data_IF_920782432338
#
_entry.id   IF_920782432338
#
_cell.length_a   1.000
_cell.length_b   1.000
_cell.length_c   1.000
_cell.angle_alpha   90.00
_cell.angle_beta   90.00
_cell.angle_gamma   90.00
#
_symmetry.space_group_name_H-M   'P 1'
#
loop_
_entity.id
_entity.type
_entity.pdbx_description
1 polymer ?
#
# COMPACT_ATOMS: atom_id res chain seq x y z
N UNK A 1 10.13 -9.08 -29.47
CA UNK A 1 10.16 -10.27 -28.94
C UNK A 1 11.75 -10.57 -29.34
N UNK A 2 12.53 -10.80 -30.49
CA UNK A 2 13.67 -11.81 -29.91
C UNK A 2 14.80 -10.87 -29.53
N UNK A 3 14.81 -9.33 -29.45
CA UNK A 3 15.67 -8.50 -28.54
C UNK A 3 14.86 -8.68 -26.76
N UNK A 4 14.28 -8.90 -26.47
CA UNK A 4 13.98 -9.35 -25.34
C UNK A 4 14.67 -10.74 -24.45
N UNK A 5 13.83 -12.03 -25.84
CA UNK A 5 14.54 -13.27 -25.70
C UNK A 5 15.51 -13.27 -25.48
N UNK A 6 16.31 -12.40 -25.94
CA UNK A 6 18.46 -12.46 -25.68
C UNK A 6 18.43 -11.81 -24.47
N UNK A 7 18.09 -10.44 -24.23
CA UNK A 7 18.10 -9.94 -23.15
C UNK A 7 18.06 -10.91 -21.94
N UNK A 8 16.93 -11.42 -22.12
CA UNK A 8 16.11 -12.64 -20.40
C UNK A 8 17.59 -12.87 -20.48
N UNK A 9 17.85 -13.92 -21.48
CA UNK A 9 19.15 -15.06 -21.72
C UNK A 9 19.84 -14.60 -21.35
N UNK A 10 20.60 -13.71 -21.30
CA UNK A 10 22.12 -12.77 -21.11
C UNK A 10 21.93 -12.60 -19.49
N UNK A 11 21.13 -11.62 -19.02
CA UNK A 11 21.26 -11.74 -17.49
C UNK A 11 20.98 -13.31 -16.74
N UNK A 12 19.96 -13.86 -17.40
CA UNK A 12 20.03 -15.08 -16.83
C UNK A 12 21.39 -16.07 -16.83
N UNK A 13 22.44 -16.10 -17.56
CA UNK A 13 23.43 -15.93 -17.79
C UNK A 13 24.64 -15.46 -16.49
N UNK A 14 24.41 -14.18 -16.26
CA UNK A 14 25.44 -13.69 -15.70
C UNK A 14 24.89 -13.63 -13.77
N UNK A 15 24.01 -14.54 -13.36
CA UNK A 15 24.23 -14.76 -11.86
C UNK A 15 22.22 -14.73 -11.33
N UNK A 16 21.03 -14.44 -12.24
CA UNK A 16 20.22 -14.07 -12.12
C UNK A 16 19.60 -15.28 -11.76
N UNK A 17 19.17 -14.91 -9.79
CA UNK A 17 18.10 -16.09 -9.22
C UNK A 17 17.26 -16.76 -10.26
N UNK A 18 16.51 -18.01 -9.65
CA UNK A 18 15.48 -18.50 -11.04
C UNK A 18 14.65 -17.70 -11.23
N UNK A 19 13.76 -18.05 -12.48
CA UNK A 19 12.90 -17.04 -13.52
C UNK A 19 11.76 -16.53 -12.33
N UNK A 20 11.58 -17.23 -11.19
CA UNK A 20 10.63 -17.06 -10.12
C UNK A 20 11.31 -15.75 -9.33
N UNK A 21 12.28 -15.84 -9.13
CA UNK A 21 13.01 -14.64 -8.00
C UNK A 21 13.64 -13.17 -8.88
N UNK A 22 13.35 -13.21 -9.98
CA UNK A 22 14.05 -12.21 -10.79
C UNK A 22 12.93 -11.01 -12.06
N UNK A 23 13.56 -9.84 -11.65
CA UNK A 23 13.15 -8.49 -12.58
C UNK A 23 12.24 -9.02 -14.01
N UNK A 24 12.85 -10.10 -14.46
CA UNK A 24 12.16 -10.60 -15.78
C UNK A 24 10.94 -10.55 -16.29
N UNK A 25 10.54 -10.64 -14.70
CA UNK A 25 8.55 -10.70 -14.86
C UNK A 25 8.42 -9.37 -15.51
N UNK A 26 8.83 -8.28 -15.16
CA UNK A 26 8.65 -7.07 -15.90
C UNK A 26 8.19 -6.69 -17.40
N UNK A 27 9.31 -7.34 -17.67
CA UNK A 27 9.36 -7.66 -19.46
C UNK A 27 8.58 -8.86 -19.77
N UNK A 28 8.01 -9.66 -19.44
CA UNK A 28 7.05 -10.62 -19.61
C UNK A 28 5.37 -9.67 -19.77
N UNK A 29 5.56 -9.03 -18.03
CA UNK A 29 4.29 -8.41 -18.24
C UNK A 29 3.72 -6.99 -19.16
N UNK A 30 4.97 -6.31 -19.52
CA UNK A 30 4.67 -5.94 -20.87
C UNK A 30 4.24 -6.11 -22.02
N UNK A 31 4.28 -7.62 -22.09
CA UNK A 31 3.85 -8.34 -23.70
C UNK A 31 2.06 -8.19 -23.50
N UNK A 32 1.94 -8.33 -22.01
CA UNK A 32 0.55 -9.24 -21.95
C UNK A 32 -0.72 -7.76 -21.62
N UNK A 33 -0.49 -6.79 -21.61
CA UNK A 33 -1.03 -5.77 -21.11
C UNK A 33 -2.01 -5.79 -21.81
N UNK A 34 -3.28 -5.51 -21.04
CA UNK A 34 -4.78 -5.17 -21.48
C UNK A 34 -5.21 -3.88 -20.73
N UNK A 35 -6.00 -3.07 -21.29
CA UNK A 35 -6.70 -1.90 -20.74
C UNK A 35 -7.93 -1.81 -20.90
N UNK A 36 -8.82 -1.10 -19.59
CA UNK A 36 -9.80 -1.12 -19.79
C UNK A 36 -10.06 0.32 -20.56
N UNK A 37 -11.08 0.75 -21.10
CA UNK A 37 -11.86 1.73 -22.02
C UNK A 37 -12.04 2.64 -21.30
N UNK A 38 -11.53 3.16 -19.22
CA UNK A 38 -11.27 3.99 -18.49
C UNK A 38 -9.87 4.55 -18.72
N UNK A 39 -9.03 3.95 -19.22
CA UNK A 39 -7.69 3.93 -19.78
C UNK A 39 -6.54 3.07 -18.44
N UNK A 40 -7.36 2.75 -17.25
CA UNK A 40 -6.53 1.63 -16.58
C UNK A 40 -6.30 0.47 -16.89
N UNK A 41 -4.57 -0.09 -16.58
CA UNK A 41 -4.08 -0.86 -17.47
C UNK A 41 -3.80 -2.06 -16.48
N UNK A 42 -4.22 -3.52 -17.14
CA UNK A 42 -3.51 -4.46 -16.15
C UNK A 42 -2.37 -5.16 -17.08
N UNK A 43 -1.55 -6.50 -16.14
CA UNK A 43 -1.18 -7.42 -16.80
C UNK A 43 -1.34 -8.37 -17.70
N UNK A 44 -2.98 -8.81 -17.23
CA UNK A 44 -3.76 -9.79 -18.25
C UNK A 44 -4.86 -9.41 -17.97
N UNK A 45 -5.56 -10.54 -18.67
CA UNK A 45 -6.88 -10.40 -19.34
C UNK A 45 -7.26 -10.83 -17.98
N UNK A 46 -6.72 -11.85 -17.16
CA UNK A 46 -7.62 -12.59 -15.44
C UNK A 46 -7.28 -11.51 -15.00
N UNK A 47 -5.95 -10.47 -14.60
CA UNK A 47 -5.53 -9.75 -13.94
C UNK A 47 -7.12 -8.28 -13.98
N UNK A 48 -7.31 -8.35 -15.81
CA UNK A 48 -8.56 -7.38 -15.30
C UNK A 48 -9.90 -7.94 -15.55
N UNK A 49 -10.00 -8.62 -15.47
CA UNK A 49 -11.24 -9.65 -15.15
C UNK A 49 -11.12 -9.73 -13.20
N UNK A 50 -9.82 -10.26 -12.42
CA UNK A 50 -9.99 -10.43 -10.81
C UNK A 50 -10.30 -8.63 -10.83
N UNK A 51 -10.12 -7.70 -11.44
CA UNK A 51 -10.07 -6.17 -11.13
C UNK A 51 -11.33 -5.93 -11.02
N UNK A 52 -12.06 -6.40 -12.43
CA UNK A 52 -13.74 -5.86 -12.53
C UNK A 52 -14.24 -6.70 -11.31
N UNK A 53 -14.11 -7.83 -11.16
CA UNK A 53 -15.23 -8.72 -10.13
C UNK A 53 -14.96 -8.08 -8.95
N UNK A 54 -13.94 -7.55 -8.74
CA UNK A 54 -13.44 -6.87 -7.02
C UNK A 54 -13.95 -5.57 -6.30
N UNK A 55 -13.56 -4.70 -7.92
CA UNK A 55 -14.20 -3.48 -7.25
C UNK A 55 -14.22 -2.23 -8.64
N UNK A 56 -13.75 -3.02 -9.97
CA UNK A 56 -13.14 -2.15 -10.93
C UNK A 56 -15.04 -1.94 -11.22
N UNK A 57 -15.83 -2.67 -11.78
CA UNK A 57 -17.03 -2.78 -11.99
C UNK A 57 -18.18 -1.59 -11.56
N UNK A 58 -17.39 -1.36 -10.55
CA UNK A 58 -17.95 -0.15 -8.95
C UNK A 58 -17.24 1.49 -9.09
N UNK A 59 -15.77 0.82 -9.51
CA UNK A 59 -14.86 2.19 -9.56
C UNK A 59 -14.53 2.96 -10.78
N UNK A 60 -15.12 2.06 -11.97
CA UNK A 60 -14.23 2.99 -13.19
C UNK A 60 -15.02 4.18 -13.62
N UNK A 61 -14.50 4.62 -14.20
CA UNK A 61 -14.88 6.60 -14.36
C UNK A 61 -15.07 6.30 -16.01
N UNK A 62 -15.00 5.06 -16.55
CA UNK A 62 -15.63 4.66 -17.93
C UNK A 62 -15.14 5.58 -19.17
N UNK A 63 -14.52 6.50 -18.94
CA UNK A 63 -13.56 7.34 -19.44
C UNK A 63 -12.34 7.52 -19.22
N UNK A 64 -11.03 8.13 -19.95
CA UNK A 64 -10.15 8.64 -19.83
C UNK A 64 -10.33 9.83 -18.87
N UNK A 65 -11.46 10.64 -19.80
CA UNK A 65 -11.40 11.90 -19.58
C UNK A 65 -12.02 12.09 -17.96
N UNK A 66 -12.80 10.89 -17.19
CA UNK A 66 -12.88 10.89 -16.08
C UNK A 66 -14.01 12.56 -15.81
N UNK A 67 -14.81 12.69 -16.57
CA UNK A 67 -16.01 13.40 -16.52
C UNK A 67 -17.34 12.82 -16.04
N UNK A 68 -17.23 11.77 -15.57
CA UNK A 68 -18.37 11.05 -15.16
C UNK A 68 -18.33 11.17 -13.17
N UNK A 69 -19.36 11.09 -12.46
CA UNK A 69 -19.60 11.09 -11.25
C UNK A 69 -18.46 10.47 -10.58
N UNK A 70 -18.35 9.45 -10.66
CA UNK A 70 -16.75 8.77 -10.67
C UNK A 70 -15.49 8.92 -10.87
N UNK A 71 -15.40 9.20 -11.89
CA UNK A 71 -14.46 10.21 -12.26
C UNK A 71 -13.72 11.87 -11.75
N UNK A 72 -15.18 12.33 -11.69
CA UNK A 72 -14.67 13.35 -10.09
C UNK A 72 -14.32 13.11 -8.70
N UNK A 73 -14.79 11.61 -8.46
CA UNK A 73 -14.36 11.31 -7.16
C UNK A 73 -12.77 10.55 -7.16
N UNK A 74 -12.41 10.35 -8.42
CA UNK A 74 -11.30 9.59 -8.46
C UNK A 74 -10.74 11.22 -8.70
N UNK A 75 -10.67 11.97 -9.48
CA UNK A 75 -9.77 13.34 -9.62
C UNK A 75 -9.57 13.88 -8.11
N UNK A 76 -10.54 14.13 -7.24
CA UNK A 76 -10.88 14.52 -5.89
C UNK A 76 -9.87 13.84 -5.16
N UNK A 77 -9.99 12.43 -4.76
CA UNK A 77 -9.06 11.31 -4.12
C UNK A 77 -7.43 12.27 -4.87
N UNK A 78 -6.89 12.39 -5.79
CA UNK A 78 -6.01 12.17 -5.95
C UNK A 78 -5.11 13.79 -6.07
N UNK A 79 -6.06 14.61 -5.48
CA UNK A 79 -5.30 15.78 -4.87
C UNK A 79 -5.69 15.91 -3.58
N UNK A 80 -6.38 15.02 -2.94
CA UNK A 80 -6.69 15.16 -1.76
C UNK A 80 -5.87 14.53 -0.95
N UNK A 81 -6.43 12.94 -0.86
CA UNK A 81 -5.39 11.75 -0.57
C UNK A 81 -6.05 10.60 -1.70
N UNK A 82 -5.04 9.69 -1.51
CA UNK A 82 -5.37 8.28 -1.90
C UNK A 82 -6.06 7.39 -1.48
N UNK A 83 -5.82 7.64 0.07
CA UNK A 83 -6.60 6.33 0.89
C UNK A 83 -7.71 6.03 0.84
N UNK A 84 -8.86 7.59 0.06
CA UNK A 84 -10.23 7.43 0.05
C UNK A 84 -10.23 6.51 -1.06
N UNK A 85 -9.13 6.28 -2.25
CA UNK A 85 -9.62 5.21 -2.99
C UNK A 85 -9.26 3.62 -2.68
N UNK A 86 -8.58 3.42 -1.58
CA UNK A 86 -8.14 1.90 -1.20
C UNK A 86 -9.62 1.69 -0.22
N UNK A 87 -10.19 2.83 0.31
CA UNK A 87 -11.44 2.68 0.95
C UNK A 87 -12.63 2.45 0.59
N UNK A 88 -12.77 3.00 -0.73
CA UNK A 88 -13.45 2.91 -1.73
C UNK A 88 -13.50 1.48 -2.34
N UNK A 89 -12.39 0.94 -2.77
CA UNK A 89 -12.03 -0.42 -3.52
C UNK A 89 -12.43 -1.41 -1.92
N UNK A 90 -12.56 -1.00 -0.71
CA UNK A 90 -12.87 -2.22 0.16
C UNK A 90 -14.69 -1.68 0.04
N UNK A 91 -15.45 -0.97 0.12
CA UNK A 91 -16.77 -0.54 -0.25
C UNK A 91 -17.15 -1.31 -1.44
N UNK A 92 -16.34 -1.33 -2.42
CA UNK A 92 -16.83 -1.79 -3.77
C UNK A 92 -16.72 -3.06 -3.81
N UNK A 93 -15.79 -3.94 -3.30
CA UNK A 93 -15.85 -5.23 -2.76
C UNK A 93 -16.94 -5.65 -1.85
N UNK A 94 -17.33 -5.35 -0.88
CA UNK A 94 -18.07 -5.83 0.11
C UNK A 94 -19.46 -5.65 -0.64
N UNK A 95 -19.39 -4.84 -1.55
CA UNK A 95 -20.95 -4.50 -2.10
C UNK A 95 -21.22 -5.61 -3.64
N UNK A 96 -19.86 -6.11 -4.17
CA UNK A 96 -19.76 -7.34 -5.34
C UNK A 96 -20.21 -8.49 -4.41
N UNK A 97 -19.19 -8.46 -3.26
CA UNK A 97 -19.77 -10.18 -2.55
C UNK A 97 -21.17 -10.17 -2.28
N UNK A 98 -21.29 -8.76 -1.66
CA UNK A 98 -23.41 -9.21 -1.05
C UNK A 98 -23.79 -9.28 -2.67
N UNK A 99 -23.87 -8.80 -3.13
CA UNK A 99 -24.45 -8.75 -4.79
C UNK A 99 -24.14 -10.34 -5.54
N UNK A 100 -23.51 -10.82 -5.30
CA UNK A 100 -22.88 -12.06 -5.63
C UNK A 100 -23.76 -13.55 -4.89
N UNK A 101 -23.92 -13.06 -3.36
CA UNK A 101 -23.70 -14.18 -2.37
C UNK A 101 -24.89 -13.71 -1.31
N UNK A 102 -25.70 -12.74 -1.43
CA UNK A 102 -26.72 -12.22 -0.52
C UNK A 102 -26.69 -12.33 1.30
N UNK A 103 -25.06 -12.36 1.08
CA UNK A 103 -24.72 -12.67 2.27
C UNK A 103 -23.73 -11.00 2.68
N UNK A 104 -24.58 -10.24 3.62
CA UNK A 104 -23.42 -9.44 4.28
C UNK A 104 -22.53 -9.52 5.22
N UNK A 105 -22.70 -10.31 6.35
CA UNK A 105 -21.56 -10.90 7.23
C UNK A 105 -20.80 -11.49 6.59
N UNK A 106 -20.74 -12.94 5.54
CA UNK A 106 -19.63 -12.76 4.39
C UNK A 106 -18.76 -11.98 3.96
N UNK A 107 -19.24 -10.78 3.29
CA UNK A 107 -18.88 -9.60 2.39
C UNK A 107 -17.85 -8.80 3.08
N UNK A 108 -18.88 -8.42 4.59
CA UNK A 108 -17.67 -7.68 5.78
C UNK A 108 -16.89 -8.81 6.05
N UNK A 109 -16.58 -10.15 6.04
CA UNK A 109 -15.77 -10.90 6.90
C UNK A 109 -13.98 -10.18 7.08
N UNK A 110 -13.51 -10.36 5.59
CA UNK A 110 -12.51 -9.75 5.55
C UNK A 110 -12.21 -8.37 6.24
N UNK A 111 -12.78 -7.82 6.22
CA UNK A 111 -12.61 -6.45 7.35
C UNK A 111 -12.72 -5.86 8.52
N UNK A 112 -14.14 -7.01 8.88
CA UNK A 112 -14.43 -7.09 10.17
C UNK A 112 -13.70 -7.31 11.55
N UNK A 113 -12.40 -8.17 10.76
CA UNK A 113 -12.19 -8.85 11.65
C UNK A 113 -10.61 -7.58 12.87
N UNK A 114 -10.61 -6.06 11.94
CA UNK A 114 -9.54 -5.25 11.74
C UNK A 114 -10.10 -3.89 13.37
N UNK A 115 -9.17 -3.78 14.09
CA UNK A 115 -9.58 -2.24 14.24
C UNK A 115 -10.27 -1.37 14.09
N UNK A 116 -11.28 -0.84 13.78
CA UNK A 116 -11.77 0.76 12.62
C UNK A 116 -12.02 1.03 14.04
N UNK A 117 -11.21 2.68 14.39
CA UNK A 117 -11.54 3.83 14.54
C UNK A 117 -11.69 4.84 13.53
N UNK A 118 -12.57 5.65 13.17
CA UNK A 118 -12.82 6.72 12.62
C UNK A 118 -11.77 7.48 12.44
N UNK A 119 -11.56 8.00 10.74
CA UNK A 119 -9.89 8.40 10.65
C UNK A 119 -9.66 9.70 11.39
N UNK A 120 -10.79 10.26 11.96
CA UNK A 120 -10.75 11.52 12.65
C UNK A 120 -9.71 11.25 14.32
N UNK A 121 -10.48 10.01 14.78
CA UNK A 121 -10.44 9.69 16.03
C UNK A 121 -9.13 9.35 16.38
N UNK A 122 -8.32 8.64 15.28
CA UNK A 122 -6.66 7.98 14.85
C UNK A 122 -5.82 9.05 14.61
N UNK A 123 -6.04 10.46 14.56
CA UNK A 123 -5.01 12.14 14.54
C UNK A 123 -4.72 11.86 16.00
N UNK A 124 -3.34 11.69 16.50
CA UNK A 124 -3.11 12.05 17.71
C UNK A 124 -1.88 13.42 17.28
N UNK A 125 -1.54 13.32 16.25
CA UNK A 125 -0.40 14.35 16.20
C UNK A 125 -0.88 15.68 16.40
N UNK A 126 -0.54 16.39 16.80
CA UNK A 126 -0.56 18.12 16.81
C UNK A 126 0.43 19.33 15.92
N UNK A 127 1.71 18.09 15.33
CA UNK A 127 2.62 18.69 14.90
C UNK A 127 1.95 19.94 13.72
N UNK A 128 0.82 19.36 12.79
CA UNK A 128 0.26 20.15 11.84
C UNK A 128 -0.34 21.31 11.99
N UNK A 129 -0.86 21.41 13.55
CA UNK A 129 -1.92 22.46 13.90
C UNK A 129 -1.34 23.65 13.39
N UNK A 130 -2.64 24.60 12.89
CA UNK A 130 -2.17 26.16 12.88
C UNK A 130 -2.24 26.71 14.56
N UNK A 131 -1.34 27.85 14.34
CA UNK A 131 -1.36 28.77 15.52
C UNK A 131 -2.58 29.23 15.90
N UNK A 132 -3.21 28.70 17.15
CA UNK A 132 -4.22 28.64 18.26
C UNK A 132 -5.45 27.35 17.52
N UNK A 133 -5.12 27.17 16.97
CA UNK A 133 -5.56 25.47 16.67
C UNK A 133 -5.93 24.71 17.57
N UNK A 134 -7.45 24.03 18.38
CA UNK A 134 -7.17 23.29 18.05
C UNK A 134 -7.17 21.50 18.16
N UNK A 135 -6.82 20.27 18.56
CA UNK A 135 -6.85 19.19 17.70
C UNK A 135 -8.15 18.85 17.51
N UNK A 136 -9.11 19.40 18.09
CA UNK A 136 -10.65 18.84 17.81
C UNK A 136 -11.41 19.70 16.67
N UNK A 137 -10.42 21.03 16.22
CA UNK A 137 -11.14 21.54 15.24
C UNK A 137 -10.24 21.61 14.08
N UNK A 138 -8.97 20.75 14.49
CA UNK A 138 -8.15 19.95 13.13
C UNK A 138 -8.69 18.90 12.44
N UNK A 139 -9.17 18.23 13.81
CA UNK A 139 -10.00 16.70 13.29
C UNK A 139 -11.32 16.80 12.59
N UNK A 140 -11.81 17.95 13.06
CA UNK A 140 -13.46 18.40 12.10
C UNK A 140 -12.68 18.74 10.77
N UNK A 141 -12.12 19.45 10.43
CA UNK A 141 -11.37 19.25 8.75
C UNK A 141 -11.45 18.07 8.24
N UNK A 142 -10.98 16.73 8.91
CA UNK A 142 -11.59 15.68 8.45
C UNK A 142 -12.45 15.21 8.56
N UNK A 143 -13.25 15.34 9.14
CA UNK A 143 -14.72 14.94 8.93
C UNK A 143 -14.99 15.50 8.05
N UNK A 144 -15.33 16.88 7.72
CA UNK A 144 -15.47 17.28 6.54
C UNK A 144 -15.42 16.91 5.39
N UNK A 145 -13.85 16.76 5.20
CA UNK A 145 -13.20 16.16 4.03
C UNK A 145 -13.81 15.22 3.43
N UNK A 146 -14.13 13.76 4.99
CA UNK A 146 -14.52 12.66 4.76
C UNK A 146 -15.98 12.96 3.91
N UNK A 147 -16.65 13.45 4.87
CA UNK A 147 -18.35 13.65 4.17
C UNK A 147 -18.23 14.45 2.93
N UNK A 148 -17.31 14.78 2.56
CA UNK A 148 -17.39 15.65 0.82
C UNK A 148 -17.22 14.43 -0.20
N UNK A 149 -16.11 13.80 0.66
CA UNK A 149 -15.24 12.65 -0.86
C UNK A 149 -16.42 11.41 -0.49
N UNK A 150 -17.18 11.03 0.76
CA UNK A 150 -18.14 10.22 0.43
C UNK A 150 -19.32 10.60 -0.78
N UNK A 151 -19.84 11.46 -0.24
CA UNK A 151 -20.65 11.89 -1.00
C UNK A 151 -20.35 11.69 -2.67
N UNK A 152 -19.41 12.35 -3.29
CA UNK A 152 -18.81 12.23 -4.49
C UNK A 152 -18.43 10.36 -4.80
N UNK A 153 -18.30 10.30 -3.81
CA UNK A 153 -17.99 8.34 -3.83
C UNK A 153 -19.35 7.81 -4.65
N UNK A 154 -20.63 8.19 -3.64
CA UNK A 154 -21.59 7.53 -3.16
C UNK A 154 -22.71 8.10 -4.75
N UNK A 155 -22.36 9.22 -5.10
CA UNK A 155 -23.03 9.48 -6.52
C UNK A 155 -22.04 8.40 -7.72
N UNK A 156 -20.63 8.70 -7.80
CA UNK A 156 -20.35 7.81 -8.67
C UNK A 156 -20.58 5.88 -8.57
N UNK A 157 -21.04 5.60 -7.44
CA UNK A 157 -21.50 4.44 -7.06
C UNK A 157 -22.65 4.03 -7.79
N UNK A 158 -23.75 4.71 -7.18
CA UNK A 158 -24.87 4.96 -7.55
C UNK A 158 -24.89 4.76 -9.48
N UNK A 159 -24.42 5.85 -10.02
CA UNK A 159 -24.35 5.89 -11.18
C UNK A 159 -23.93 4.40 -12.23
N UNK A 160 -22.70 3.90 -11.62
CA UNK A 160 -21.99 2.58 -11.77
C UNK A 160 -23.06 1.36 -11.76
N UNK A 161 -24.11 1.20 -10.96
CA UNK A 161 -24.73 0.26 -9.98
C UNK A 161 -25.86 0.53 -11.27
N UNK A 162 -26.07 1.38 -11.10
CA UNK A 162 -27.70 1.74 -12.58
C UNK A 162 -26.90 1.42 -13.80
N UNK A 163 -26.02 1.36 -14.28
CA UNK A 163 -25.06 0.53 -15.62
C UNK A 163 -25.33 -0.84 -15.14
N UNK A 164 -24.80 -1.20 -14.35
CA UNK A 164 -24.53 -2.78 -13.79
C UNK A 164 -26.28 -3.53 -14.35
N UNK A 165 -27.25 -2.66 -13.57
CA UNK A 165 -28.22 -3.14 -13.48
C UNK A 165 -28.89 -3.17 -15.44
N UNK A 166 -28.39 -1.67 -15.64
CA UNK A 166 -29.19 -2.28 -17.01
C UNK A 166 -28.62 -3.23 -18.25
N UNK A 167 -27.33 -3.76 -17.47
CA UNK A 167 -26.16 -4.90 -18.07
C UNK A 167 -27.07 -6.20 -17.84
N UNK A 168 -27.45 -6.19 -16.59
CA UNK A 168 -28.28 -7.25 -15.92
C UNK A 168 -27.12 -8.12 -15.13
N UNK A 169 -26.04 -7.28 -14.80
CA UNK A 169 -24.84 -7.49 -13.76
C UNK A 169 -25.12 -7.83 -12.43
N UNK A 170 -26.19 -6.93 -11.91
CA UNK A 170 -26.70 -7.28 -10.24
C UNK A 170 -27.26 -8.52 -10.20
N UNK A 171 -27.15 -9.57 -11.16
CA UNK A 171 -27.82 -10.95 -9.79
C UNK A 171 -29.49 -10.54 -9.85
N UNK A 172 -30.22 -10.03 -10.52
CA UNK A 172 -31.02 -9.97 -10.23
C UNK A 172 -31.84 -8.56 -9.24
N UNK A 173 -31.09 -7.62 -8.76
CA UNK A 173 -31.30 -7.16 -7.78
C UNK A 173 -31.24 -5.70 -8.85
N UNK A 174 -31.82 -4.93 -8.19
CA UNK A 174 -32.29 -3.78 -8.87
C UNK A 174 -31.15 -2.63 -7.70
N UNK A 175 -30.48 -1.56 -8.48
CA UNK A 175 -29.91 -0.53 -7.90
C UNK A 175 -30.43 0.15 -6.34
N UNK A 176 -31.57 0.39 -6.32
CA UNK A 176 -32.44 0.56 -5.03
C UNK A 176 -32.35 -0.31 -3.77
N UNK A 177 -32.22 -1.67 -4.27
CA UNK A 177 -32.23 -2.72 -3.34
C UNK A 177 -31.17 -3.07 -2.71
N UNK A 178 -29.98 -2.72 -3.62
CA UNK A 178 -28.95 -2.53 -3.58
C UNK A 178 -28.51 -1.74 -2.28
N UNK A 179 -28.47 -0.63 -2.47
CA UNK A 179 -28.10 0.87 -1.81
C UNK A 179 -29.17 0.38 0.13
N UNK A 180 -30.34 0.09 -0.47
CA UNK A 180 -31.02 -0.23 0.93
C UNK A 180 -30.55 -1.39 1.81
N UNK A 181 -30.17 -2.27 1.23
CA UNK A 181 -29.49 -3.73 1.74
C UNK A 181 -28.06 -3.17 2.10
N UNK A 182 -27.25 -2.40 1.66
CA UNK A 182 -26.06 -2.09 2.37
C UNK A 182 -25.43 -0.78 2.63
N UNK A 183 -26.97 -0.21 3.16
CA UNK A 183 -26.97 1.02 4.10
C UNK A 183 -26.10 1.21 5.16
N UNK A 184 -25.75 0.17 5.79
CA UNK A 184 -24.68 0.41 6.73
C UNK A 184 -23.47 0.19 6.32
N UNK A 185 -23.16 -0.50 5.12
CA UNK A 185 -21.97 -0.33 4.58
C UNK A 185 -21.91 0.79 3.74
N UNK A 186 -22.77 1.72 3.29
CA UNK A 186 -22.78 2.81 2.16
C UNK A 186 -23.33 4.29 3.52
N UNK A 187 -22.31 4.35 4.52
CA UNK A 187 -22.51 5.28 5.50
C UNK A 187 -21.19 6.45 5.69
N UNK A 188 -20.97 7.51 5.63
CA UNK A 188 -19.93 8.13 6.10
C UNK A 188 -18.94 7.44 7.44
N UNK A 189 -20.14 7.17 8.52
CA UNK A 189 -19.19 6.42 9.47
C UNK A 189 -18.49 5.09 9.08
N UNK A 190 -19.32 4.34 8.37
CA UNK A 190 -18.47 3.16 7.79
C UNK A 190 -17.11 3.39 6.60
N UNK A 191 -16.91 4.01 5.86
CA UNK A 191 -16.01 4.92 5.00
C UNK A 191 -14.76 5.43 6.32
N UNK A 192 -15.21 6.20 6.78
CA UNK A 192 -14.44 6.89 7.67
C UNK A 192 -13.35 5.70 8.65
N UNK A 193 -14.16 5.10 9.26
CA UNK A 193 -13.68 3.36 10.15
C UNK A 193 -12.92 2.43 8.97
N UNK A 194 -12.84 2.38 7.98
CA UNK A 194 -12.50 2.12 6.76
C UNK A 194 -11.12 2.79 6.77
N UNK A 195 -10.76 3.90 6.51
CA UNK A 195 -9.98 4.78 6.24
C UNK A 195 -8.67 4.94 7.44
N UNK A 196 -9.74 5.30 9.12
CA UNK A 196 -8.95 4.49 10.26
C UNK A 196 -8.52 3.04 10.41
N UNK A 197 -8.98 2.08 9.57
CA UNK A 197 -8.38 0.83 9.80
C UNK A 197 -7.14 0.94 8.95
N UNK A 198 -7.04 1.62 7.56
CA UNK A 198 -5.61 1.84 7.27
C UNK A 198 -4.63 2.62 7.85
N UNK A 199 -5.35 3.70 8.69
CA UNK A 199 -3.94 4.32 9.58
C UNK A 199 -3.46 3.28 10.76
N UNK A 200 -4.23 2.43 11.25
CA UNK A 200 -4.04 2.00 12.46
C UNK A 200 -3.18 0.48 12.01
N UNK A 201 -3.30 0.11 11.12
CA UNK A 201 -3.64 -1.64 11.26
C UNK A 201 -2.05 -1.58 9.57
N UNK A 202 -1.87 -1.11 9.59
CA UNK A 202 -0.70 -0.91 8.36
C UNK A 202 -0.02 -1.40 8.63
N UNK A 203 0.96 -1.93 7.55
CA UNK A 203 2.85 -2.09 7.37
C UNK A 203 3.49 -1.12 6.75
N UNK A 204 4.47 -0.19 6.96
CA UNK A 204 5.15 0.40 6.05
C UNK A 204 6.17 -0.61 5.30
N UNK A 205 6.46 -0.50 4.16
CA UNK A 205 6.92 -1.35 3.03
C UNK A 205 7.86 -0.59 2.23
N UNK A 206 8.89 -1.29 1.97
CA UNK A 206 10.06 -0.39 1.08
C UNK A 206 10.34 -1.57 -0.10
N UNK A 207 10.20 -1.49 -1.20
CA UNK A 207 10.41 -2.43 -2.48
C UNK A 207 11.69 -1.71 -3.22
N UNK A 208 12.95 -2.74 -3.03
CA UNK A 208 13.95 -2.03 -3.60
C UNK A 208 13.58 -1.66 -5.41
N UNK A 209 13.71 -0.61 -5.69
CA UNK A 209 13.44 0.23 -7.03
C UNK A 209 14.16 -1.05 -8.03
N UNK A 210 13.19 -1.24 -9.35
CA UNK A 210 13.57 -2.46 -10.22
C UNK A 210 14.92 -2.29 -11.30
N UNK A 211 14.86 -1.03 -10.92
CA UNK A 211 16.50 -1.30 -11.63
C UNK A 211 17.59 -0.70 -10.66
N UNK A 212 17.28 -0.91 -9.80
CA UNK A 212 18.29 -0.97 -8.42
C UNK A 212 19.48 -2.51 -9.13
N UNK A 213 18.75 -3.73 -8.89
CA UNK A 213 19.49 -4.83 -8.95
C UNK A 213 20.01 -5.07 -10.18
N UNK A 214 19.07 -4.09 -11.22
CA UNK A 214 19.20 -4.43 -12.76
C UNK A 214 20.57 -3.48 -13.15
N UNK A 215 20.98 -2.91 -12.52
CA UNK A 215 21.98 -1.94 -12.46
C UNK A 215 23.49 -3.05 -11.95
N UNK A 216 22.90 -3.15 -10.64
CA UNK A 216 24.34 -4.08 -10.49
C UNK A 216 24.32 -4.83 -11.15
N UNK A 217 23.61 -5.86 -11.58
CA UNK A 217 23.72 -7.16 -12.51
C UNK A 217 24.65 -6.29 -14.08
N UNK A 218 24.56 -5.12 -14.38
CA UNK A 218 24.94 -4.83 -15.87
C UNK A 218 26.03 -4.00 -15.49
N UNK A 219 25.88 -3.58 -14.12
CA UNK A 219 27.61 -3.11 -14.31
C UNK A 219 28.35 -3.98 -13.36
N UNK A 220 28.72 -4.92 -13.13
CA UNK A 220 29.16 -6.72 -12.53
C UNK A 220 29.63 -7.03 -13.78
N UNK A 221 29.23 -7.06 -14.99
CA UNK A 221 29.14 -7.37 -16.49
C UNK A 221 30.81 -7.25 -16.54
N UNK A 222 31.85 -8.28 -16.79
CA UNK A 222 33.00 -7.77 -17.49
C UNK A 222 33.21 -7.62 -19.32
N UNK A 223 34.27 -7.16 -19.34
CA UNK A 223 34.51 -5.91 -20.47
C UNK A 223 34.26 -7.51 -22.45
N UNK A 224 34.57 -8.57 -21.87
CA UNK A 224 34.49 -9.84 -22.67
C UNK A 224 33.04 -9.87 -22.91
N UNK A 225 31.94 -10.31 -21.70
CA UNK A 225 30.26 -10.46 -21.77
C UNK A 225 29.44 -9.15 -22.24
N UNK A 226 30.16 -7.93 -21.93
CA UNK A 226 30.18 -6.88 -22.39
C UNK A 226 29.44 -6.19 -24.35
N UNK A 227 30.65 -7.71 -24.79
CA UNK A 227 30.54 -7.73 -26.14
C UNK A 227 29.33 -8.54 -26.86
N UNK A 228 28.90 -9.56 -26.03
CA UNK A 228 27.34 -10.19 -26.33
C UNK A 228 26.66 -9.72 -25.78
N UNK A 229 26.69 -8.80 -25.38
CA UNK A 229 24.94 -7.83 -24.27
C UNK A 229 24.32 -7.43 -25.63
N UNK A 230 22.77 -7.90 -25.68
CA UNK A 230 22.03 -7.68 -26.45
C UNK A 230 21.91 -5.89 -26.72
N UNK A 231 21.32 -5.38 -27.52
CA UNK A 231 21.50 -3.96 -28.03
C UNK A 231 20.01 -3.44 -26.97
N UNK A 232 18.99 -3.96 -26.81
CA UNK A 232 18.01 -2.96 -26.06
C UNK A 232 19.10 -2.99 -24.14
N UNK A 233 19.45 -4.22 -23.51
CA UNK A 233 20.37 -3.80 -22.68
C UNK A 233 21.44 -3.02 -22.62
N UNK A 234 22.28 -2.49 -23.47
CA UNK A 234 23.26 -1.55 -23.86
C UNK A 234 22.51 -0.72 -23.96
N UNK A 235 21.32 -0.39 -24.65
CA UNK A 235 20.65 0.81 -24.18
C UNK A 235 20.15 1.36 -22.90
N UNK A 236 19.49 0.23 -22.73
CA UNK A 236 18.93 0.29 -20.67
C UNK A 236 19.94 0.96 -19.75
N UNK A 237 21.59 0.31 -20.08
CA UNK A 237 22.54 0.18 -19.35
C UNK A 237 23.12 1.63 -19.69
N UNK A 238 23.23 2.30 -20.62
CA UNK A 238 23.30 3.62 -21.11
C UNK A 238 22.66 4.96 -20.88
N UNK A 239 21.37 4.89 -20.67
CA UNK A 239 20.61 5.25 -20.12
C UNK A 239 20.37 5.37 -18.98
N UNK A 240 20.67 4.00 -17.57
CA UNK A 240 21.27 3.87 -16.45
C UNK A 240 22.10 4.99 -15.74
N UNK A 241 23.05 5.00 -16.76
CA UNK A 241 24.86 5.40 -16.53
C UNK A 241 24.52 6.76 -16.85
N UNK A 242 23.87 7.29 -17.79
CA UNK A 242 23.39 8.89 -18.16
C UNK A 242 22.35 9.54 -16.88
N UNK A 243 21.59 8.38 -16.20
CA UNK A 243 20.66 9.29 -15.38
C UNK A 243 21.51 9.42 -14.36
N UNK A 244 22.01 8.27 -13.45
CA UNK A 244 23.10 8.54 -12.22
C UNK A 244 24.21 9.51 -12.37
N UNK A 245 24.45 9.87 -13.77
CA UNK A 245 25.55 11.06 -13.78
C UNK A 245 25.21 12.59 -13.95
N UNK A 246 23.74 12.19 -14.36
CA UNK A 246 22.47 14.16 -14.45
C UNK A 246 21.88 13.81 -12.81
N UNK A 247 22.40 13.14 -12.31
CA UNK A 247 21.45 13.22 -10.62
C UNK A 247 22.46 13.15 -9.31
N UNK A 248 23.94 12.77 -9.72
CA UNK A 248 24.73 12.59 -8.90
C UNK A 248 24.61 14.03 -8.00
N UNK A 249 24.19 15.28 -8.40
CA UNK A 249 24.08 16.23 -7.20
C UNK A 249 23.41 16.56 -6.25
N UNK A 250 22.43 16.05 -6.36
CA UNK A 250 20.97 16.37 -5.61
C UNK A 250 21.64 16.10 -4.11
N UNK A 251 21.86 15.13 -3.72
CA UNK A 251 22.41 14.73 -2.10
C UNK A 251 23.49 15.10 -1.17
N UNK A 252 24.41 16.27 -2.20
CA UNK A 252 25.74 16.46 -1.22
C UNK A 252 25.30 18.54 -2.03
N UNK A 253 24.34 19.27 -1.68
CA UNK A 253 24.37 20.74 -1.85
C UNK A 253 25.57 21.45 -1.18
N UNK A 254 26.61 22.30 -1.68
CA UNK A 254 27.35 23.02 -1.07
C UNK A 254 26.98 24.01 0.22
N UNK A 255 25.71 24.02 0.41
CA UNK A 255 25.07 24.71 1.64
C UNK A 255 24.74 24.10 3.09
N UNK A 256 25.41 22.92 3.44
CA UNK A 256 25.62 22.76 4.89
C UNK A 256 26.38 23.60 5.98
N UNK A 257 25.40 24.64 5.88
CA UNK A 257 25.52 25.52 7.32
C UNK A 257 25.15 24.80 8.33
N UNK A 258 26.33 24.68 9.32
CA UNK A 258 25.82 24.33 10.62
C UNK A 258 24.01 23.96 11.03
N UNK A 259 23.73 22.48 10.98
CA UNK A 259 23.29 21.86 11.95
C UNK A 259 24.20 20.63 12.50
N UNK A 260 24.07 20.98 13.89
CA UNK A 260 24.84 20.15 14.95
C UNK A 260 23.58 19.13 15.01
N UNK A 261 23.48 18.17 14.48
CA UNK A 261 22.87 16.89 14.90
C UNK A 261 23.23 15.57 14.23
N UNK A 262 23.57 14.90 15.29
CA UNK A 262 24.45 13.33 14.82
C UNK A 262 23.21 12.43 14.15
N UNK A 263 22.44 12.73 13.51
CA UNK A 263 21.70 11.93 12.48
C UNK A 263 21.95 12.15 11.24
N UNK A 264 23.34 12.73 10.00
CA UNK A 264 23.10 12.72 8.78
C UNK A 264 24.13 11.31 8.85
N UNK A 265 23.55 10.51 8.22
CA UNK A 265 23.88 9.50 7.27
C UNK A 265 23.74 9.86 6.06
N UNK A 266 24.74 9.70 5.88
CA UNK A 266 25.77 9.91 4.48
C UNK A 266 25.51 9.06 3.68
N UNK A 267 24.57 9.06 2.86
CA UNK A 267 23.99 7.94 1.72
C UNK A 267 25.20 7.92 0.64
N UNK A 268 25.74 6.81 0.73
CA UNK A 268 26.78 6.61 -0.23
C UNK A 268 26.62 5.91 -1.97
N UNK A 269 27.37 6.31 -2.65
CA UNK A 269 27.38 6.45 -3.98
C UNK A 269 26.62 5.63 -4.67
N UNK A 270 25.50 4.45 -4.11
CA UNK A 270 25.07 3.49 -4.49
C UNK A 270 23.20 3.73 -4.38
N UNK A 271 22.59 4.84 -4.05
CA UNK A 271 20.75 4.79 -4.16
C UNK A 271 20.40 5.74 -5.58
N UNK A 272 21.34 5.66 -6.68
CA UNK A 272 20.50 6.33 -8.03
C UNK A 272 19.27 5.85 -8.09
N UNK A 273 18.54 4.89 -7.38
CA UNK A 273 17.30 4.42 -7.71
C UNK A 273 16.67 4.05 -6.13
N UNK A 274 16.17 4.86 -6.12
CA UNK A 274 15.03 4.98 -4.24
C UNK A 274 14.38 4.10 -4.26
N UNK A 275 14.27 3.07 -3.34
CA UNK A 275 13.12 2.09 -3.28
C UNK A 275 11.86 2.78 -3.50
N UNK A 276 10.82 2.06 -3.99
CA UNK A 276 9.23 2.55 -3.89
C UNK A 276 8.77 2.40 -2.45
N UNK A 277 8.20 3.19 -1.46
CA UNK A 277 7.62 2.93 -0.35
C UNK A 277 6.40 2.91 -0.80
N UNK A 278 5.61 2.25 0.36
CA UNK A 278 4.31 1.90 0.03
C UNK A 278 4.05 0.72 1.04
N UNK A 279 2.51 0.28 1.77
CA UNK A 279 1.99 0.24 2.20
C UNK A 279 1.28 -1.17 2.33
N UNK A 280 1.01 -2.08 3.05
CA UNK A 280 0.41 -3.35 3.46
C UNK A 280 -0.59 -3.85 4.30
N UNK A 281 -1.28 -4.45 3.64
CA UNK A 281 -2.01 -4.93 4.74
C UNK A 281 -1.93 -6.60 5.11
N UNK A 282 -1.70 -7.16 5.81
CA UNK A 282 -1.13 -8.90 5.89
C UNK A 282 -2.34 -9.13 7.27
N UNK A 283 -3.60 -9.20 6.76
CA UNK A 283 -4.40 -10.07 7.38
C UNK A 283 -3.95 -10.91 9.01
N UNK A 284 -2.92 -11.08 8.74
CA UNK A 284 -2.84 -12.43 10.20
C UNK A 284 -1.77 -11.33 10.65
N UNK A 285 -0.64 -10.71 10.28
CA UNK A 285 0.33 -9.88 10.82
C UNK A 285 -0.61 -8.84 11.75
N UNK A 286 -1.37 -7.76 10.84
CA UNK A 286 -1.47 -6.45 11.27
C UNK A 286 -3.20 -7.27 12.32
N UNK A 287 -3.18 -8.02 12.75
CA UNK A 287 -3.78 -8.76 13.65
C UNK A 287 -3.10 -9.33 15.19
N UNK A 288 -1.86 -8.99 15.28
CA UNK A 288 -0.99 -9.33 16.06
C UNK A 288 -0.69 -8.41 16.90
N UNK A 289 -0.87 -8.44 18.26
CA UNK A 289 -0.71 -7.74 19.23
C UNK A 289 0.69 -7.49 19.64
N UNK A 290 1.11 -5.82 20.33
CA UNK A 290 2.16 -5.38 20.54
C UNK A 290 2.71 -6.17 21.98
N UNK A 291 3.96 -6.86 21.93
CA UNK A 291 4.95 -6.87 23.06
C UNK A 291 5.62 -6.41 23.06
N UNK A 292 6.54 -5.20 24.39
CA UNK A 292 8.13 -5.40 24.33
C UNK A 292 9.23 -6.34 24.30
N UNK A 293 8.54 -7.44 24.96
CA UNK A 293 9.12 -9.15 24.86
C UNK A 293 7.79 -10.19 24.00
N UNK A 294 8.59 -10.13 22.79
CA UNK A 294 7.36 -10.69 21.90
C UNK A 294 7.84 -12.11 21.64
N UNK A 295 6.51 -13.05 21.52
CA UNK A 295 6.79 -14.63 20.79
C UNK A 295 7.01 -15.19 19.92
N UNK A 296 6.84 -13.72 18.53
CA UNK A 296 6.91 -13.88 17.25
C UNK A 296 7.51 -12.35 17.10
N UNK A 297 8.27 -12.95 15.44
CA UNK A 297 8.52 -12.10 14.88
C UNK A 297 8.08 -11.91 13.81
N UNK A 298 8.51 -10.94 12.67
CA UNK A 298 7.94 -10.47 11.40
C UNK A 298 9.55 -10.33 10.41
N UNK A 299 9.64 -11.30 9.32
CA UNK A 299 10.29 -11.23 8.49
C UNK A 299 10.33 -10.70 7.13
N UNK A 300 10.76 -9.89 6.38
CA UNK A 300 9.55 -9.28 4.96
C UNK A 300 10.93 -9.56 4.08
N UNK A 301 9.85 -10.39 3.08
CA UNK A 301 11.29 -10.42 1.68
C UNK A 301 10.84 -8.97 0.56
N UNK A 302 12.10 -9.69 -0.40
CA UNK A 302 12.14 -8.59 -1.04
C UNK A 302 10.84 -8.55 -2.25
N UNK A 303 10.23 -9.88 -2.70
CA UNK A 303 9.47 -9.58 -3.20
C UNK A 303 8.14 -9.28 -2.82
N UNK A 304 7.99 -8.77 -1.48
CA UNK A 304 6.84 -7.74 -0.65
C UNK A 304 6.08 -9.67 0.19
N UNK A 305 6.36 -10.42 0.39
CA UNK A 305 6.27 -11.47 0.88
C UNK A 305 6.13 -10.84 2.59
N UNK A 306 5.69 -11.56 3.61
CA UNK A 306 5.73 -11.45 5.08
C UNK A 306 5.47 -12.84 5.94
N UNK A 307 6.77 -13.08 6.68
CA UNK A 307 6.36 -14.36 7.47
C UNK A 307 7.21 -14.21 8.95
N UNK A 308 5.74 -14.74 9.45
CA UNK A 308 6.02 -14.96 10.83
C UNK A 308 6.67 -16.02 11.38
N UNK A 309 7.98 -15.52 12.26
CA UNK A 309 8.79 -16.80 13.36
C UNK A 309 8.25 -16.54 15.01
N UNK A 310 8.16 -18.29 15.44
CA UNK A 310 8.08 -17.88 17.06
C UNK A 310 9.67 -17.98 17.04
N UNK A 311 9.61 -17.05 18.14
CA UNK A 311 11.08 -16.78 18.69
C UNK A 311 10.97 -17.34 19.89
N UNK A 312 10.42 -17.87 21.07
CA UNK A 312 10.19 -18.42 21.97
C UNK A 312 8.82 -19.48 21.80
N UNK A 313 9.02 -19.99 22.63
CA UNK A 313 8.27 -21.50 22.99
C UNK A 313 7.18 -21.14 23.28
N UNK A 314 6.01 -21.22 22.57
CA UNK A 314 4.37 -20.98 22.03
C UNK A 314 3.27 -22.10 22.70
N UNK A 315 2.84 -22.00 23.82
CA UNK A 315 1.26 -22.84 24.26
C UNK A 315 0.16 -22.57 23.60
N UNK A 316 -0.43 -23.60 23.26
CA UNK A 316 -1.91 -23.69 22.70
C UNK A 316 -2.77 -22.88 23.15
N UNK A 317 -3.79 -21.39 22.57
CA UNK A 317 -4.06 -20.62 22.99
C UNK A 317 -3.28 -19.44 23.61
N UNK A 318 -1.82 -19.28 23.62
CA UNK A 318 -1.27 -18.54 24.23
C UNK A 318 -1.23 -17.58 22.85
N UNK A 319 -1.52 -16.15 23.21
CA UNK A 319 -1.49 -15.05 22.01
C UNK A 319 -0.22 -14.76 21.33
N UNK A 320 -0.28 -14.28 20.31
CA UNK A 320 0.68 -14.80 18.98
C UNK A 320 1.40 -12.72 19.15
N UNK A 321 2.44 -12.22 19.89
CA UNK A 321 2.57 -10.90 19.90
C UNK A 321 4.06 -10.74 18.77
N UNK A 322 3.96 -10.00 18.55
CA UNK A 322 5.21 -8.90 17.84
C UNK A 322 5.26 -7.67 18.39
N UNK A 323 6.56 -7.30 17.90
CA UNK A 323 7.10 -5.58 18.22
C UNK A 323 6.84 -4.66 17.21
N UNK A 324 5.84 -4.06 17.70
CA UNK A 324 5.92 -2.55 16.96
C UNK A 324 6.71 -1.54 16.62
N UNK A 325 7.64 -1.42 17.37
CA UNK A 325 8.63 -0.70 18.04
C UNK A 325 9.64 -1.21 18.06
N UNK A 326 11.39 -0.44 18.47
CA UNK A 326 12.74 -0.95 18.87
C UNK A 326 12.63 -0.92 20.40
N UNK A 327 12.74 -2.33 20.62
CA UNK A 327 12.41 -2.67 22.10
C UNK A 327 14.00 -2.25 22.85
N UNK A 328 15.00 -1.98 21.92
CA UNK A 328 16.27 -1.81 23.02
C UNK A 328 16.16 -0.41 23.74
N UNK A 329 15.27 0.58 23.77
CA UNK A 329 14.37 1.61 24.52
C UNK A 329 14.46 1.22 25.84
N UNK A 330 14.29 2.26 26.81
CA UNK A 330 13.71 2.24 28.26
C UNK A 330 12.64 2.29 27.87
N UNK A 331 11.77 1.61 29.40
CA UNK A 331 10.17 1.30 29.39
C UNK A 331 9.74 3.05 29.00
N UNK A 332 10.26 4.26 29.18
CA UNK A 332 9.33 5.90 29.10
C UNK A 332 9.22 5.76 27.54
N UNK A 333 10.50 6.01 26.88
CA UNK A 333 10.55 5.75 25.73
C UNK A 333 10.19 4.63 24.84
N UNK A 334 9.58 3.38 24.92
CA UNK A 334 8.85 2.66 24.53
C UNK A 334 7.03 3.03 24.35
N UNK A 335 7.34 3.51 25.60
CA UNK A 335 5.56 4.18 25.82
C UNK A 335 4.93 5.52 24.93
N UNK A 336 6.08 6.67 24.99
CA UNK A 336 6.36 7.12 23.84
C UNK A 336 5.97 7.06 22.58
N UNK A 337 6.81 6.06 22.34
CA UNK A 337 6.69 5.46 20.96
C UNK A 337 5.67 4.94 20.44
N UNK A 338 4.43 4.45 21.43
CA UNK A 338 3.63 3.51 21.21
C UNK A 338 2.31 4.73 21.58
N UNK A 339 2.52 5.68 21.77
CA UNK A 339 1.60 6.71 21.55
C UNK A 339 0.27 6.54 20.92
N UNK A 340 1.32 6.92 19.25
CA UNK A 340 0.27 6.82 18.10
C UNK A 340 -0.64 5.69 17.70
N UNK A 341 -0.25 4.39 18.28
CA UNK A 341 -1.18 3.14 18.64
C UNK A 341 -2.36 3.29 19.85
N UNK A 342 -2.44 4.56 20.12
CA UNK A 342 -3.75 4.52 21.04
C UNK A 342 -3.45 3.52 22.53
N UNK A 343 -2.84 2.96 22.39
CA UNK A 343 -2.40 2.40 23.99
C UNK A 343 -1.16 2.84 24.89
N UNK A 344 -1.83 1.70 26.00
CA UNK A 344 -0.16 1.77 27.12
C UNK A 344 -0.28 0.49 27.10
N UNK A 345 1.10 0.42 26.79
CA UNK A 345 1.84 -1.21 26.90
C UNK A 345 1.81 -1.74 28.26
N UNK A 346 1.21 -2.91 28.66
CA UNK A 346 1.06 -3.81 29.82
C UNK A 346 1.73 -5.01 29.42
N UNK A 347 3.01 -5.07 28.99
CA UNK A 347 3.35 -6.42 28.82
C UNK A 347 4.51 -7.08 29.99
N UNK A 348 4.76 -7.94 30.53
CA UNK A 348 5.56 -7.73 31.69
C UNK A 348 6.96 -7.06 32.06
N UNK A 349 7.60 -7.13 30.62
CA UNK A 349 8.84 -6.66 30.77
C UNK A 349 8.49 -5.11 31.50
N UNK A 350 7.65 -4.32 30.73
CA UNK A 350 6.86 -3.08 30.79
C UNK A 350 6.44 -3.18 32.65
N UNK A 351 6.04 -3.53 33.19
CA UNK A 351 5.27 -3.60 34.36
C UNK A 351 6.39 -4.12 35.33
N UNK A 352 7.50 -4.75 34.62
CA UNK A 352 8.91 -5.05 35.75
C UNK A 352 9.67 -3.66 35.38
N UNK A 353 9.40 -3.23 34.50
CA UNK A 353 10.68 -1.87 34.50
C UNK A 353 10.29 -0.56 35.12
N UNK A 354 8.85 -0.32 35.09
CA UNK A 354 8.30 0.57 36.19
C UNK A 354 8.41 0.53 37.24
N UNK A 355 8.58 -0.68 37.99
CA UNK A 355 8.30 -1.13 39.51
C UNK A 355 10.30 -1.20 40.15
N UNK A 356 10.78 -0.79 39.23
CA UNK A 356 12.44 -0.53 39.06
C UNK A 356 12.67 0.64 39.41
#
# INVERSE_FOLDING_TARGET
MADFEAAIAFLQKEGGKSPEESYFSVFKLAEHQVHCPCGELYCSETCKQAAYAQHHALLCPRSEARETAMGLFLNHTLVTNEIFQLAAKVVAKVLLVYIATHDMAQARGAVDMFCKLPWWEVITSEDDLEEGETLDQYRDKFRSLVCQTFDQFRTGLQENLAHLEGQGELRGLTTDVVLDSCADVLSVDFFSQIIGMFEMNNVSMEIDHPFHALGEALSETSLEEKKEMPPVLARVKAALEKYAEEHKHYCCGEDAHDHENENNECYTLGEDFVGVEGTALFSGICTMNHSCDPNCTVLYTKDGAAHVFAVQDISEGEELCISYIDVDQNVNERQACLREYLFVCRCSRCEEERKA
#
